data_IF_692803668337
#
_entry.id   IF_692803668337
#
_cell.length_a   1.000
_cell.length_b   1.000
_cell.length_c   1.000
_cell.angle_alpha   90.00
_cell.angle_beta   90.00
_cell.angle_gamma   90.00
#
_symmetry.space_group_name_H-M   'P 1'
#
loop_
_entity.id
_entity.type
_entity.pdbx_description
1 polymer ?
#
# COMPACT_ATOMS: atom_id res chain seq x y z
N UNK A 1 -33.25 32.91 -12.80
CA UNK A 1 -32.98 32.06 -12.94
C UNK A 1 -31.12 32.26 -12.30
N UNK A 2 -31.14 32.33 -10.98
CA UNK A 2 -29.74 32.91 -10.77
C UNK A 2 -28.48 31.57 -10.88
N UNK A 3 -27.25 31.84 -11.68
CA UNK A 3 -26.57 31.85 -11.87
C UNK A 3 -25.56 31.66 -10.64
N UNK A 4 -25.93 31.25 -9.66
CA UNK A 4 -24.98 31.20 -8.25
C UNK A 4 -23.34 30.93 -8.93
N UNK A 5 -22.13 31.81 -8.95
CA UNK A 5 -20.98 31.27 -9.12
C UNK A 5 -20.23 30.04 -8.19
N UNK A 6 -20.11 29.48 -8.21
CA UNK A 6 -19.65 28.48 -7.11
C UNK A 6 -18.66 29.12 -6.84
N UNK A 7 -18.45 29.72 -5.31
CA UNK A 7 -17.19 30.35 -4.85
C UNK A 7 -16.45 29.43 -4.55
N UNK A 8 -15.30 28.90 -5.18
CA UNK A 8 -14.35 27.88 -4.61
C UNK A 8 -13.79 27.92 -3.08
N UNK A 9 -14.44 27.51 -1.99
CA UNK A 9 -14.13 27.73 -1.14
C UNK A 9 -12.44 27.52 -0.47
N UNK A 10 -11.91 28.17 -0.30
CA UNK A 10 -10.01 28.07 -0.04
C UNK A 10 -10.20 27.99 1.19
N UNK A 11 -9.09 27.24 1.85
CA UNK A 11 -9.05 27.20 3.18
C UNK A 11 -6.85 27.32 3.61
N UNK A 12 -6.68 28.15 4.27
CA UNK A 12 -5.72 28.01 4.42
C UNK A 12 -4.79 26.83 5.55
N UNK A 13 -3.88 26.86 4.95
CA UNK A 13 -3.20 25.60 5.53
C UNK A 13 -1.36 25.82 5.48
N UNK A 14 -0.61 25.53 6.58
CA UNK A 14 -0.07 26.08 6.87
C UNK A 14 0.99 24.80 7.73
N UNK A 15 2.44 24.49 6.64
CA UNK A 15 3.11 23.30 7.09
C UNK A 15 4.29 23.02 6.89
N UNK A 16 4.72 22.82 7.94
CA UNK A 16 6.81 22.80 8.00
C UNK A 16 7.37 21.67 6.70
N UNK A 17 8.08 21.74 6.03
CA UNK A 17 8.73 21.22 4.75
C UNK A 17 10.11 21.20 5.99
N UNK A 18 11.05 20.26 4.88
CA UNK A 18 12.44 19.85 5.26
C UNK A 18 13.12 20.91 4.47
N UNK A 19 14.40 21.70 5.02
CA UNK A 19 15.27 22.77 4.86
C UNK A 19 15.48 22.14 3.56
N UNK A 20 15.98 20.99 2.87
CA UNK A 20 16.86 21.05 1.42
C UNK A 20 15.60 21.36 0.90
N UNK A 21 14.30 20.62 0.71
CA UNK A 21 12.86 20.91 -0.28
C UNK A 21 12.94 22.42 -0.17
N UNK A 22 12.94 23.02 1.04
CA UNK A 22 13.04 24.74 0.77
C UNK A 22 13.90 25.79 0.35
N UNK A 23 15.09 25.10 0.54
CA UNK A 23 16.18 25.18 -0.62
C UNK A 23 16.49 25.18 -2.06
N UNK A 24 15.91 24.28 -2.36
CA UNK A 24 15.64 23.85 -3.68
C UNK A 24 14.48 24.84 -4.38
N UNK A 25 13.00 24.70 -3.56
CA UNK A 25 12.16 26.18 -3.74
C UNK A 25 12.59 27.26 -4.50
N UNK A 26 13.76 27.48 -3.19
CA UNK A 26 14.33 29.20 -3.40
C UNK A 26 15.07 28.97 -4.99
N UNK A 27 16.05 28.30 -4.82
CA UNK A 27 16.62 28.07 -6.15
C UNK A 27 15.96 28.20 -7.73
N UNK A 28 14.98 27.43 -7.34
CA UNK A 28 14.04 27.25 -8.22
C UNK A 28 13.15 28.82 -8.78
N UNK A 29 12.68 29.26 -7.86
CA UNK A 29 12.28 30.39 -7.66
C UNK A 29 13.02 31.52 -8.30
N UNK A 30 14.78 31.17 -7.76
CA UNK A 30 15.38 32.52 -8.53
C UNK A 30 15.70 32.16 -9.98
N UNK A 31 16.12 30.73 -10.32
CA UNK A 31 15.96 30.51 -11.57
C UNK A 31 14.88 30.98 -12.32
N UNK A 32 13.55 30.55 -12.18
CA UNK A 32 12.65 31.27 -12.88
C UNK A 32 12.52 32.51 -13.52
N UNK A 33 12.58 33.31 -12.20
CA UNK A 33 12.76 34.70 -12.18
C UNK A 33 14.14 35.29 -13.01
N UNK A 34 15.26 34.88 -13.38
CA UNK A 34 15.97 35.17 -14.00
C UNK A 34 15.70 34.89 -15.46
N UNK A 35 14.88 34.00 -16.15
CA UNK A 35 14.30 33.56 -17.54
C UNK A 35 13.13 34.12 -17.55
N UNK A 36 12.62 35.41 -17.20
CA UNK A 36 11.46 36.15 -17.02
C UNK A 36 10.13 35.22 -16.72
N UNK A 37 9.99 34.23 -16.06
CA UNK A 37 8.64 33.35 -15.89
C UNK A 37 8.66 33.59 -13.91
N UNK A 38 7.64 33.36 -13.56
CA UNK A 38 6.68 32.88 -12.31
C UNK A 38 6.21 31.31 -12.76
N UNK A 39 6.84 31.64 -11.29
CA UNK A 39 6.66 30.23 -10.99
C UNK A 39 5.55 29.94 -9.92
N UNK A 40 4.50 29.76 -10.41
CA UNK A 40 3.27 29.21 -8.97
C UNK A 40 3.06 28.17 -8.56
N UNK A 41 3.94 28.38 -7.21
CA UNK A 41 4.14 27.33 -6.31
C UNK A 41 2.58 26.76 -5.69
N UNK A 42 1.44 27.60 -5.51
CA UNK A 42 0.13 27.38 -4.67
C UNK A 42 -0.40 25.91 -5.93
N UNK A 43 -0.57 26.72 -7.08
CA UNK A 43 -1.34 25.67 -8.10
C UNK A 43 -0.15 24.42 -8.68
N UNK A 44 0.86 24.32 -8.01
CA UNK A 44 1.77 23.10 -8.28
C UNK A 44 1.60 22.34 -7.38
N UNK A 45 1.53 23.37 -5.74
CA UNK A 45 1.41 22.30 -4.89
C UNK A 45 -0.13 21.52 -4.49
N UNK A 46 -1.44 22.44 -5.08
CA UNK A 46 -3.12 22.20 -5.45
C UNK A 46 -2.55 20.52 -5.80
N UNK A 47 -2.27 20.80 -7.30
CA UNK A 47 -1.87 19.57 -8.27
C UNK A 47 -1.26 18.04 -7.41
N UNK A 48 -0.16 18.69 -6.72
CA UNK A 48 0.53 17.32 -6.25
C UNK A 48 -0.03 16.91 -4.65
N UNK A 49 -1.13 17.77 -4.28
CA UNK A 49 -2.17 17.07 -3.00
C UNK A 49 -3.09 16.71 -3.69
N UNK A 50 -3.92 17.03 -4.87
CA UNK A 50 -5.04 16.14 -5.66
C UNK A 50 -4.33 14.96 -6.59
N UNK A 51 -3.34 14.59 -6.76
CA UNK A 51 -2.55 13.74 -7.14
C UNK A 51 -2.30 12.27 -6.07
N UNK A 52 -1.69 13.11 -4.89
CA UNK A 52 -1.64 12.67 -3.40
C UNK A 52 -2.81 11.41 -2.84
N UNK A 53 -3.67 12.46 -2.80
CA UNK A 53 -5.49 12.15 -2.36
C UNK A 53 -5.34 11.50 -3.52
N UNK A 54 -5.95 11.51 -4.76
CA UNK A 54 -6.40 10.31 -5.41
C UNK A 54 -5.68 8.75 -5.23
N UNK A 55 -4.06 8.74 -5.21
CA UNK A 55 -3.87 7.36 -4.85
C UNK A 55 -3.64 6.85 -3.52
N UNK A 56 -3.44 7.96 -2.66
CA UNK A 56 -4.60 7.83 -1.48
C UNK A 56 -5.67 6.77 -1.32
N UNK A 57 -6.55 7.22 -2.05
CA UNK A 57 -8.03 7.06 -1.50
C UNK A 57 -7.88 5.14 -2.67
N UNK A 58 -7.46 5.35 -3.64
CA UNK A 58 -7.30 4.12 -4.39
C UNK A 58 -6.60 3.13 -3.31
N UNK A 59 -5.61 3.69 -2.77
CA UNK A 59 -4.77 2.59 -1.87
C UNK A 59 -5.85 1.60 -1.02
N UNK A 60 -6.36 3.00 -0.52
CA UNK A 60 -7.10 2.36 0.52
C UNK A 60 -8.67 1.98 0.32
N UNK A 61 -9.04 1.77 -0.56
CA UNK A 61 -10.26 1.39 -1.43
C UNK A 61 -9.98 0.22 -1.78
N UNK A 62 -8.39 -0.33 -2.07
CA UNK A 62 -7.42 -1.27 -2.25
C UNK A 62 -7.61 -2.52 -0.92
N UNK A 63 -7.40 -2.06 0.35
CA UNK A 63 -7.16 -2.45 1.54
C UNK A 63 -8.25 -2.52 2.28
N UNK A 64 -9.75 -2.15 1.92
CA UNK A 64 -10.82 -2.04 2.17
C UNK A 64 -11.48 -3.43 1.50
N UNK A 65 -11.33 -3.71 0.08
CA UNK A 65 -11.60 -4.39 -0.48
C UNK A 65 -10.97 -6.12 -0.37
N UNK A 66 -9.35 -5.63 0.11
CA UNK A 66 -8.50 -7.18 0.82
C UNK A 66 -9.11 -7.90 2.11
N UNK A 67 -9.73 -6.70 2.95
CA UNK A 67 -10.22 -7.02 4.36
C UNK A 67 -11.63 -7.43 4.04
N UNK A 68 -12.48 -7.05 3.50
CA UNK A 68 -13.55 -7.85 2.77
C UNK A 68 -13.43 -9.07 2.17
N UNK A 69 -12.72 -9.32 1.52
CA UNK A 69 -12.61 -10.37 0.40
C UNK A 69 -11.47 -11.75 1.17
N UNK A 70 -10.64 -11.59 2.29
CA UNK A 70 -10.52 -12.90 3.06
C UNK A 70 -11.59 -13.18 4.09
N UNK A 71 -11.73 -14.60 3.81
CA UNK A 71 -12.04 -15.07 3.31
C UNK A 71 -13.07 -16.00 3.78
N UNK A 72 -14.28 -15.70 2.64
CA UNK A 72 -15.77 -16.89 3.66
C UNK A 72 -14.83 -18.43 2.92
N UNK A 73 -13.67 -19.23 4.01
CA UNK A 73 -13.57 -20.29 4.16
C UNK A 73 -15.31 -21.26 4.10
N UNK A 74 -15.75 -21.28 2.69
CA UNK A 74 -16.10 -22.41 2.31
C UNK A 74 -15.29 -23.74 1.98
N UNK A 75 -15.42 -24.37 3.53
CA UNK A 75 -14.61 -25.55 3.38
C UNK A 75 -14.97 -26.62 2.70
N UNK A 76 -13.77 -27.65 2.44
CA UNK A 76 -13.68 -28.42 1.35
C UNK A 76 -15.25 -29.03 1.41
N UNK A 77 -15.93 -29.17 0.30
CA UNK A 77 -16.68 -30.14 0.12
C UNK A 77 -16.27 -31.79 -0.39
N UNK A 78 -16.31 -31.89 1.04
CA UNK A 78 -16.02 -33.63 0.78
C UNK A 78 -17.29 -34.41 -0.01
N UNK A 79 -17.38 -34.21 -1.28
CA UNK A 79 -18.03 -35.40 -1.55
C UNK A 79 -17.74 -36.32 -2.53
N UNK A 80 -18.29 -37.25 -1.08
CA UNK A 80 -17.98 -38.86 -1.04
C UNK A 80 -17.89 -39.29 -1.86
N UNK A 81 -17.30 -40.32 -2.68
CA UNK A 81 -18.00 -41.25 -3.67
C UNK A 81 -18.52 -42.23 -3.14
N UNK A 82 -20.33 -42.78 -3.92
CA UNK A 82 -21.09 -43.85 -3.02
C UNK A 82 -20.44 -44.84 -3.06
N UNK A 83 -20.76 -45.81 -2.26
CA UNK A 83 -20.20 -47.26 -1.82
C UNK A 83 -20.12 -48.19 -3.25
N UNK A 84 -18.49 -48.20 -3.07
CA UNK A 84 -18.06 -49.61 -3.46
C UNK A 84 -17.43 -50.50 -2.50
N UNK A 85 -17.88 -51.36 -1.89
CA UNK A 85 -17.42 -52.83 -1.18
C UNK A 85 -16.03 -53.16 -1.06
N UNK A 86 -15.43 -53.45 -0.65
CA UNK A 86 -14.41 -54.50 -0.26
C UNK A 86 -13.06 -54.83 -1.25
N UNK A 87 -12.51 -54.43 -1.04
CA UNK A 87 -11.09 -55.32 -0.68
C UNK A 87 -9.67 -54.75 0.27
N UNK A 88 -9.35 -55.85 1.17
CA UNK A 88 -8.11 -56.23 2.02
C UNK A 88 -6.57 -56.14 1.16
N UNK A 89 -5.80 -55.20 1.77
CA UNK A 89 -4.55 -55.57 2.69
C UNK A 89 -3.92 -54.17 2.14
N UNK A 90 -2.81 -54.53 3.54
CA UNK A 90 -2.17 -53.17 4.03
C UNK A 90 -0.88 -52.84 3.50
N UNK A 91 -0.30 -51.97 3.99
CA UNK A 91 1.20 -51.69 4.52
C UNK A 91 0.94 -50.20 5.04
N UNK A 92 1.57 -51.10 6.61
CA UNK A 92 1.88 -49.97 7.69
C UNK A 92 3.18 -49.45 7.47
N UNK A 93 3.68 -48.33 6.81
CA UNK A 93 5.07 -47.60 7.18
C UNK A 93 4.88 -46.51 6.18
N UNK A 94 5.00 -45.12 6.45
CA UNK A 94 5.82 -44.78 7.79
C UNK A 94 5.27 -43.74 8.53
N UNK A 95 5.48 -43.76 9.69
CA UNK A 95 5.06 -42.69 10.59
C UNK A 95 6.78 -41.70 10.61
N UNK A 96 6.75 -40.57 10.62
CA UNK A 96 7.62 -39.29 11.09
C UNK A 96 8.90 -39.78 11.78
N UNK A 97 9.61 -38.63 11.60
CA UNK A 97 10.77 -38.24 11.68
C UNK A 97 11.46 -36.57 11.24
N UNK A 98 10.96 -35.74 12.10
CA UNK A 98 11.63 -34.21 11.74
C UNK A 98 13.11 -34.52 12.31
N UNK A 99 13.77 -33.77 12.19
CA UNK A 99 14.78 -33.04 13.01
C UNK A 99 16.24 -33.10 12.34
N UNK A 100 16.52 -32.25 11.50
CA UNK A 100 17.98 -31.89 11.23
C UNK A 100 18.26 -30.32 10.61
N UNK A 101 18.10 -29.07 11.91
CA UNK A 101 19.91 -29.26 12.78
C UNK A 101 20.00 -27.69 12.09
N UNK A 102 20.18 -26.54 12.33
CA UNK A 102 21.01 -25.53 12.49
C UNK A 102 20.98 -24.93 13.69
N UNK A 103 22.09 -25.08 14.25
CA UNK A 103 22.64 -24.13 14.91
C UNK A 103 23.66 -22.70 14.57
N UNK A 104 23.01 -21.81 15.05
CA UNK A 104 23.29 -20.38 15.20
C UNK A 104 24.34 -20.00 15.78
N UNK A 105 25.51 -19.12 15.48
CA UNK A 105 26.54 -18.43 16.21
C UNK A 105 27.21 -18.54 17.46
N UNK A 106 28.03 -18.57 17.12
CA UNK A 106 29.48 -17.26 18.27
C UNK A 106 30.26 -16.87 17.83
N UNK A 107 29.96 -16.03 17.26
CA UNK A 107 30.91 -14.66 17.38
C UNK A 107 31.90 -14.32 18.69
N UNK A 108 32.90 -14.77 18.88
CA UNK A 108 33.59 -14.39 19.79
C UNK A 108 35.03 -13.62 19.66
N UNK A 109 34.87 -12.02 20.29
CA UNK A 109 35.54 -11.23 20.37
C UNK A 109 36.52 -11.42 21.44
N UNK A 110 37.96 -11.49 21.24
CA UNK A 110 38.73 -10.99 21.95
C UNK A 110 40.55 -11.21 21.09
#
# INVERSE_FOLDING_TARGET
>A
MHIFKDEKETKRVIFNIDSGLALRLERARHRARKLSRKLNVDEAVDHALEAFLTEAEHRLDALAQKKNAAPAAQGPIIMGPAAAEEDSRGDTSAVVLRKSMVPEQRNRQR
#
